data_IF_756503143408
#
_entry.id   IF_756503143408
#
_cell.length_a   1.000
_cell.length_b   1.000
_cell.length_c   1.000
_cell.angle_alpha   90.00
_cell.angle_beta   90.00
_cell.angle_gamma   90.00
#
_symmetry.space_group_name_H-M   'P 1'
#
loop_
_entity.id
_entity.type
_entity.pdbx_description
1 polymer ?
#
# COMPACT_ATOMS: atom_id res chain seq x y z
N UNK A 1 -83.07 93.99 34.96
CA UNK A 1 -82.40 93.21 35.85
C UNK A 1 -80.78 92.92 36.33
N UNK A 2 -79.71 92.72 34.94
CA UNK A 2 -78.68 93.02 34.61
C UNK A 2 -77.89 94.59 35.42
N UNK A 3 -78.38 95.86 35.03
CA UNK A 3 -78.16 97.03 35.44
C UNK A 3 -78.63 97.30 36.89
N UNK A 4 -79.33 96.69 37.82
CA UNK A 4 -79.15 96.54 39.20
C UNK A 4 -77.89 95.80 39.94
N UNK A 5 -77.61 95.21 39.37
CA UNK A 5 -76.10 93.91 40.21
C UNK A 5 -74.79 94.81 39.36
N UNK A 6 -75.29 95.35 38.43
CA UNK A 6 -73.91 95.91 38.10
C UNK A 6 -73.48 97.39 38.79
N UNK A 7 -75.12 98.01 39.05
CA UNK A 7 -74.72 99.63 40.06
C UNK A 7 -74.57 99.12 41.41
N UNK A 8 -74.59 97.57 41.93
CA UNK A 8 -75.14 97.20 43.03
C UNK A 8 -73.18 96.90 43.21
N UNK A 9 -72.74 96.35 42.51
CA UNK A 9 -71.08 95.90 42.59
C UNK A 9 -70.33 97.40 42.39
N UNK A 10 -71.02 98.40 41.95
CA UNK A 10 -70.19 99.34 41.53
C UNK A 10 -70.06 100.40 42.54
N UNK A 11 -71.25 100.41 43.36
CA UNK A 11 -71.40 100.77 44.81
C UNK A 11 -70.58 100.11 45.81
N UNK A 12 -70.30 98.72 45.73
CA UNK A 12 -69.77 97.98 46.24
C UNK A 12 -68.19 98.35 46.59
N UNK A 13 -67.92 98.36 45.20
CA UNK A 13 -66.26 98.31 44.75
C UNK A 13 -65.94 100.21 45.55
N UNK A 14 -67.00 100.96 44.83
CA UNK A 14 -66.61 102.68 45.39
C UNK A 14 -66.58 102.57 47.29
N UNK A 15 -67.80 101.79 47.14
CA UNK A 15 -67.34 101.71 49.17
C UNK A 15 -65.73 100.84 49.90
N UNK A 16 -65.67 100.16 49.15
CA UNK A 16 -64.47 99.19 48.84
C UNK A 16 -62.69 99.85 49.26
N UNK A 17 -63.21 100.86 47.58
CA UNK A 17 -61.63 102.03 47.87
C UNK A 17 -62.17 103.34 48.47
N UNK A 18 -63.11 103.42 48.89
CA UNK A 18 -63.12 104.51 50.10
C UNK A 18 -62.51 103.56 51.43
N UNK A 19 -62.76 103.15 51.26
CA UNK A 19 -61.98 101.58 52.74
C UNK A 19 -60.48 101.65 52.57
N UNK A 20 -60.15 101.29 50.87
CA UNK A 20 -58.80 101.24 51.25
C UNK A 20 -58.17 102.37 51.25
N UNK A 21 -58.74 103.80 51.12
CA UNK A 21 -57.68 104.62 50.37
C UNK A 21 -57.47 105.47 52.18
N UNK A 22 -58.27 104.52 53.36
CA UNK A 22 -58.26 104.82 54.89
C UNK A 22 -56.58 104.59 55.00
N UNK A 23 -55.55 105.52 55.82
CA UNK A 23 -53.95 105.46 56.03
C UNK A 23 -53.71 104.07 55.97
N UNK A 24 -54.46 103.48 57.26
CA UNK A 24 -53.90 102.45 57.64
C UNK A 24 -54.43 101.15 57.15
N UNK A 25 -55.39 101.05 56.19
CA UNK A 25 -55.64 100.08 55.30
C UNK A 25 -54.75 99.92 54.24
N UNK A 26 -54.64 101.26 53.82
CA UNK A 26 -53.77 101.21 52.90
C UNK A 26 -52.29 100.76 52.89
N UNK A 27 -51.44 101.08 54.12
CA UNK A 27 -50.17 100.29 54.56
C UNK A 27 -50.71 99.04 54.73
N UNK A 28 -51.62 98.51 55.46
CA UNK A 28 -52.24 96.86 55.35
C UNK A 28 -52.20 96.08 54.20
N UNK A 29 -52.68 96.74 53.52
CA UNK A 29 -52.48 96.74 51.65
C UNK A 29 -51.38 96.27 51.31
N UNK A 30 -50.71 97.31 51.52
CA UNK A 30 -49.42 97.66 50.89
C UNK A 30 -48.15 96.48 51.59
N UNK A 31 -48.77 96.17 53.05
CA UNK A 31 -47.70 94.83 53.47
C UNK A 31 -48.04 93.54 53.28
N UNK A 32 -49.28 93.37 52.98
CA UNK A 32 -49.76 91.97 52.13
C UNK A 32 -49.32 92.15 50.89
N UNK A 33 -49.36 93.05 50.15
CA UNK A 33 -48.75 92.90 48.85
C UNK A 33 -47.44 92.33 48.70
N UNK A 34 -46.59 92.49 49.42
CA UNK A 34 -44.98 92.78 49.93
C UNK A 34 -45.20 91.40 50.44
N UNK A 35 -45.89 90.83 51.62
CA UNK A 35 -45.54 89.59 51.94
C UNK A 35 -46.56 88.26 50.38
N UNK A 36 -46.94 88.42 50.07
CA UNK A 36 -47.43 87.68 48.67
C UNK A 36 -46.24 87.90 47.56
N UNK A 37 -45.99 88.63 47.56
CA UNK A 37 -44.42 89.04 46.36
C UNK A 37 -43.07 88.61 46.99
N UNK A 38 -43.15 88.22 48.01
CA UNK A 38 -42.17 87.48 49.00
C UNK A 38 -41.98 86.02 48.83
N UNK A 39 -43.19 86.13 49.31
CA UNK A 39 -43.99 84.15 48.84
C UNK A 39 -43.23 83.83 47.53
N UNK A 40 -44.18 84.19 46.55
CA UNK A 40 -43.96 84.33 45.60
C UNK A 40 -42.96 83.94 44.92
N UNK A 41 -41.41 85.20 44.99
CA UNK A 41 -40.44 85.23 44.90
C UNK A 41 -39.30 83.83 45.46
N UNK A 42 -40.04 83.70 46.76
CA UNK A 42 -39.21 82.48 47.41
C UNK A 42 -39.65 81.08 46.84
N UNK A 43 -41.07 81.18 46.45
CA UNK A 43 -41.28 79.70 45.84
C UNK A 43 -40.59 79.86 44.11
N UNK A 44 -40.29 80.70 43.54
CA UNK A 44 -39.42 80.67 42.27
C UNK A 44 -38.36 80.71 42.58
N UNK A 45 -37.67 81.02 43.44
CA UNK A 45 -36.42 80.83 43.84
C UNK A 45 -36.09 79.02 44.01
N UNK A 46 -36.99 78.43 44.94
CA UNK A 46 -36.78 76.78 44.64
C UNK A 46 -37.11 76.25 43.83
N UNK A 47 -37.99 76.85 42.87
CA UNK A 47 -37.97 75.90 41.82
C UNK A 47 -36.93 76.08 40.31
N UNK A 48 -36.26 77.30 40.60
CA UNK A 48 -34.69 77.77 40.28
C UNK A 48 -33.18 76.84 40.48
N UNK A 49 -33.21 76.24 42.11
CA UNK A 49 -32.29 75.57 42.34
C UNK A 49 -32.78 74.35 42.40
N UNK A 50 -34.02 74.14 41.75
CA UNK A 50 -34.61 72.19 41.92
C UNK A 50 -33.80 72.03 39.82
N UNK A 51 -33.77 73.78 39.47
CA UNK A 51 -33.83 73.29 37.56
C UNK A 51 -32.29 73.12 37.62
N UNK A 52 -31.74 74.44 38.28
CA UNK A 52 -30.60 74.52 38.68
C UNK A 52 -29.78 72.76 38.75
N UNK A 53 -29.89 72.33 40.20
CA UNK A 53 -29.40 70.83 40.26
C UNK A 53 -29.57 69.80 39.07
N UNK A 54 -31.02 69.85 38.64
CA UNK A 54 -31.50 68.60 37.50
C UNK A 54 -30.28 69.25 36.18
N UNK A 55 -30.29 70.24 35.85
CA UNK A 55 -28.95 70.85 34.61
C UNK A 55 -28.13 70.21 35.35
N UNK A 56 -27.16 70.10 36.06
CA UNK A 56 -25.80 70.03 36.55
C UNK A 56 -25.78 68.35 36.60
N UNK A 57 -26.75 67.60 36.85
CA UNK A 57 -27.26 65.76 37.04
C UNK A 57 -27.26 65.95 35.54
N UNK A 58 -27.60 66.82 34.57
CA UNK A 58 -27.85 66.23 33.03
C UNK A 58 -26.43 66.96 32.58
N UNK A 59 -25.24 67.62 33.09
CA UNK A 59 -24.11 67.71 32.24
C UNK A 59 -23.21 66.15 32.64
N UNK A 60 -23.16 66.38 33.99
CA UNK A 60 -22.67 64.91 34.64
C UNK A 60 -22.79 63.95 33.46
N UNK A 61 -23.92 63.42 33.61
CA UNK A 61 -24.46 61.99 32.38
C UNK A 61 -24.03 62.81 31.32
N UNK A 62 -24.44 63.82 30.26
CA UNK A 62 -23.59 64.17 29.04
C UNK A 62 -22.35 63.77 28.83
N UNK A 63 -21.43 64.40 29.96
CA UNK A 63 -20.11 63.83 30.07
C UNK A 63 -19.49 62.32 30.26
N UNK A 64 -20.50 61.69 30.56
CA UNK A 64 -20.20 60.69 30.80
C UNK A 64 -20.39 59.75 29.61
N UNK A 65 -21.59 59.76 29.04
CA UNK A 65 -21.55 59.43 28.10
C UNK A 65 -20.87 59.52 26.64
N UNK A 66 -20.20 61.18 26.38
CA UNK A 66 -19.43 61.03 25.47
C UNK A 66 -18.04 60.00 25.84
N UNK A 67 -17.65 59.98 26.87
CA UNK A 67 -16.58 59.40 27.37
C UNK A 67 -16.43 57.76 26.75
N UNK A 68 -17.74 57.40 27.08
CA UNK A 68 -18.42 56.09 26.89
C UNK A 68 -18.88 56.16 25.06
N UNK A 69 -19.43 56.88 24.73
CA UNK A 69 -19.04 57.02 23.21
C UNK A 69 -18.07 56.92 22.48
N UNK A 70 -16.41 57.95 23.03
CA UNK A 70 -15.33 57.49 22.19
C UNK A 70 -14.56 56.16 22.44
N UNK A 71 -14.88 55.42 24.05
CA UNK A 71 -14.36 54.03 24.18
C UNK A 71 -15.43 53.08 22.90
N UNK A 72 -16.53 53.50 22.99
CA UNK A 72 -17.41 52.18 21.73
C UNK A 72 -16.48 52.97 20.25
N UNK A 73 -16.05 54.39 19.84
CA UNK A 73 -15.22 53.87 18.39
C UNK A 73 -14.07 53.66 18.83
N UNK A 74 -13.49 53.86 19.49
CA UNK A 74 -12.10 53.05 19.66
C UNK A 74 -12.17 51.59 19.47
N UNK A 75 -13.02 50.72 20.01
CA UNK A 75 -13.55 49.64 20.14
C UNK A 75 -13.92 49.17 18.13
N UNK A 76 -14.26 49.87 18.18
CA UNK A 76 -14.95 49.91 16.98
C UNK A 76 -13.54 49.96 15.77
N UNK A 77 -13.04 50.77 16.16
CA UNK A 77 -11.91 51.13 15.07
C UNK A 77 -10.84 49.69 14.79
N UNK A 78 -10.96 49.31 16.26
CA UNK A 78 -9.93 47.68 16.57
C UNK A 78 -10.41 46.68 15.53
N UNK A 79 -12.16 46.57 15.90
CA UNK A 79 -12.26 45.55 15.14
C UNK A 79 -12.43 45.72 13.77
N UNK A 80 -12.19 47.20 13.18
CA UNK A 80 -12.10 47.50 11.75
C UNK A 80 -10.86 46.83 11.40
N UNK A 81 -9.27 46.99 12.16
CA UNK A 81 -7.90 46.79 11.95
C UNK A 81 -8.03 44.65 11.74
N UNK A 82 -8.48 44.67 12.79
CA UNK A 82 -8.75 43.30 13.36
C UNK A 82 -9.39 42.51 11.90
N UNK A 83 -10.34 42.58 11.42
CA UNK A 83 -11.16 42.73 9.82
C UNK A 83 -10.83 42.56 8.91
N UNK A 84 -9.30 43.57 8.76
CA UNK A 84 -8.20 43.78 7.69
C UNK A 84 -7.37 42.51 7.72
N UNK A 85 -6.95 42.45 9.00
CA UNK A 85 -5.51 41.60 9.24
C UNK A 85 -6.35 39.90 8.91
N UNK A 86 -7.37 39.82 9.49
CA UNK A 86 -8.27 38.29 9.18
C UNK A 86 -8.15 38.40 7.71
N UNK A 87 -8.74 39.24 7.33
CA UNK A 87 -9.05 39.43 5.40
C UNK A 87 -7.88 39.60 4.29
N UNK A 88 -6.91 39.64 5.21
CA UNK A 88 -4.96 39.83 4.50
C UNK A 88 -4.36 38.41 4.84
N UNK A 89 -4.81 37.68 6.23
CA UNK A 89 -4.21 36.40 6.17
C UNK A 89 -5.00 35.12 5.54
N UNK A 90 -6.53 35.26 5.19
CA UNK A 90 -7.58 34.66 4.30
C UNK A 90 -6.32 34.64 2.88
N UNK A 91 -6.72 36.15 2.47
CA UNK A 91 -5.74 35.99 1.19
C UNK A 91 -4.72 34.92 1.32
N UNK A 92 -3.80 35.27 2.14
CA UNK A 92 -1.76 34.60 2.30
C UNK A 92 -2.57 32.97 1.99
N UNK A 93 -3.07 32.47 2.87
CA UNK A 93 -3.73 31.09 2.49
C UNK A 93 -4.19 30.75 1.44
N UNK A 94 -5.68 31.56 1.29
CA UNK A 94 -5.82 30.98 -0.31
C UNK A 94 -4.97 31.24 -1.26
N UNK A 95 -3.74 31.98 -1.44
CA UNK A 95 -2.89 32.04 -2.31
C UNK A 95 -1.71 30.93 -2.09
N UNK A 96 -1.36 30.26 -0.86
CA UNK A 96 -0.71 28.83 -0.33
C UNK A 96 -1.24 27.79 -0.80
N UNK A 97 -2.52 27.78 -0.65
CA UNK A 97 -3.32 26.89 -0.87
C UNK A 97 -3.61 26.40 -2.76
N UNK A 98 -3.53 27.46 -3.34
CA UNK A 98 -3.29 27.40 -4.51
C UNK A 98 -1.98 26.94 -5.36
N UNK A 99 -1.13 27.57 -4.75
CA UNK A 99 0.32 27.05 -5.09
C UNK A 99 0.66 25.61 -4.57
N UNK A 100 0.26 25.64 -3.39
CA UNK A 100 0.35 23.47 -3.20
C UNK A 100 -0.01 22.87 -3.89
N UNK A 101 -1.72 23.22 -4.60
CA UNK A 101 -2.83 22.38 -5.06
C UNK A 101 -1.84 22.09 -6.87
N UNK A 102 -1.42 23.04 -7.19
CA UNK A 102 -0.65 23.32 -8.37
C UNK A 102 0.85 22.26 -8.06
N UNK A 103 1.62 22.59 -7.05
CA UNK A 103 2.70 21.69 -7.15
C UNK A 103 2.21 20.20 -6.73
N UNK A 104 1.33 19.76 -6.35
CA UNK A 104 0.33 18.54 -5.80
C UNK A 104 0.08 18.07 -7.57
N UNK A 105 -0.27 18.76 -7.99
CA UNK A 105 -0.76 18.42 -9.31
C UNK A 105 0.43 18.00 -10.78
N UNK A 106 1.67 18.52 -10.00
CA UNK A 106 2.61 18.66 -10.77
C UNK A 106 3.29 17.19 -10.70
N UNK A 107 3.32 17.11 -9.14
CA UNK A 107 3.85 15.58 -8.36
C UNK A 107 3.48 14.23 -9.14
N UNK A 108 1.99 14.66 -9.06
CA UNK A 108 1.18 13.18 -9.45
C UNK A 108 1.14 13.21 -11.28
N UNK A 109 1.64 14.49 -12.14
CA UNK A 109 1.85 13.71 -13.26
C UNK A 109 3.41 12.94 -13.53
N UNK A 110 4.49 13.84 -12.73
CA UNK A 110 5.60 12.82 -12.66
C UNK A 110 5.32 11.42 -12.32
N UNK A 111 4.61 10.98 -10.92
CA UNK A 111 4.73 9.77 -10.56
C UNK A 111 4.04 9.00 -11.48
N UNK A 112 2.53 9.83 -12.42
CA UNK A 112 2.27 8.89 -13.43
C UNK A 112 3.29 8.39 -14.39
N UNK A 113 4.30 9.46 -14.80
CA UNK A 113 4.71 9.15 -15.77
C UNK A 113 6.01 8.32 -15.40
N UNK A 114 6.84 8.34 -14.03
CA UNK A 114 7.99 7.46 -13.61
C UNK A 114 7.09 5.94 -13.58
N UNK A 115 5.73 5.72 -12.93
CA UNK A 115 5.09 4.54 -12.96
C UNK A 115 4.92 3.97 -14.91
N UNK A 116 4.37 4.84 -15.78
CA UNK A 116 4.68 4.15 -16.98
C UNK A 116 5.73 3.80 -17.01
N UNK A 117 6.96 4.51 -17.37
CA UNK A 117 8.31 3.80 -17.17
C UNK A 117 9.00 3.17 -17.05
N UNK A 118 8.02 2.32 -15.79
CA UNK A 118 8.75 1.59 -14.85
C UNK A 118 7.88 0.14 -15.06
N UNK A 119 6.33 0.59 -15.93
CA UNK A 119 5.54 -0.58 -16.41
C UNK A 119 6.25 -1.02 -17.81
N UNK A 120 6.65 -0.34 -18.62
CA UNK A 120 7.82 -0.45 -19.75
C UNK A 120 8.47 -1.10 -20.11
N UNK A 121 9.09 -0.93 -18.75
CA UNK A 121 10.39 -1.06 -18.33
C UNK A 121 10.33 -2.57 -17.94
N UNK A 122 9.45 -3.18 -16.85
CA UNK A 122 9.25 -4.21 -16.31
C UNK A 122 8.85 -5.23 -17.58
N UNK A 123 7.86 -4.73 -18.55
CA UNK A 123 7.45 -5.62 -19.64
C UNK A 123 8.96 -5.96 -20.29
N UNK A 124 9.85 -4.91 -21.05
CA UNK A 124 10.83 -5.50 -21.51
C UNK A 124 12.24 -6.54 -20.80
N UNK A 125 12.26 -6.43 -19.10
CA UNK A 125 12.96 -7.35 -18.29
C UNK A 125 12.28 -8.51 -18.78
N UNK A 126 10.55 -8.56 -18.24
CA UNK A 126 10.02 -10.13 -18.39
C UNK A 126 10.16 -10.57 -19.69
N UNK A 127 10.53 -10.04 -20.99
CA UNK A 127 11.09 -10.56 -22.29
C UNK A 127 12.37 -11.23 -22.22
N UNK A 128 13.18 -9.75 -21.43
CA UNK A 128 14.61 -10.35 -22.07
C UNK A 128 15.02 -11.88 -20.93
N UNK A 129 13.97 -11.52 -19.51
CA UNK A 129 14.35 -13.17 -18.67
C UNK A 129 13.52 -14.39 -19.34
N UNK A 130 12.43 -14.18 -20.34
CA UNK A 130 12.06 -15.39 -20.99
C UNK A 130 13.47 -15.44 -22.21
N UNK A 131 13.56 -14.84 -22.81
CA UNK A 131 15.11 -15.20 -23.55
C UNK A 131 16.24 -15.71 -22.87
N UNK A 132 16.35 -15.34 -21.83
CA UNK A 132 17.15 -16.05 -21.22
C UNK A 132 17.33 -17.23 -21.10
N UNK A 133 16.24 -17.64 -20.51
CA UNK A 133 15.49 -18.66 -19.92
C UNK A 133 15.40 -19.93 -20.96
N UNK A 134 15.52 -19.70 -22.26
CA UNK A 134 15.20 -20.74 -23.44
C UNK A 134 16.65 -20.26 -23.75
N UNK A 135 17.85 -19.70 -23.52
CA UNK A 135 19.05 -19.60 -23.86
C UNK A 135 19.53 -21.01 -22.72
N UNK A 136 19.15 -20.72 -21.16
CA UNK A 136 19.54 -21.66 -20.09
C UNK A 136 19.32 -23.53 -20.98
N UNK A 137 17.88 -23.13 -20.74
CA UNK A 137 17.17 -24.98 -22.23
C UNK A 137 18.41 -25.44 -23.35
N UNK A 138 18.67 -24.41 -23.88
CA UNK A 138 19.36 -24.83 -24.92
C UNK A 138 20.64 -25.10 -24.52
N UNK A 139 21.33 -24.47 -23.53
CA UNK A 139 22.91 -24.66 -23.34
C UNK A 139 22.86 -26.03 -22.11
N UNK A 140 21.50 -26.34 -21.41
CA UNK A 140 22.06 -27.71 -21.00
C UNK A 140 21.53 -28.93 -22.18
N UNK A 141 20.46 -28.54 -22.84
CA UNK A 141 20.26 -29.53 -23.97
C UNK A 141 21.88 -30.02 -24.87
N UNK A 142 22.57 -28.61 -25.40
CA UNK A 142 23.73 -28.88 -25.62
C UNK A 142 24.88 -29.55 -24.64
N UNK A 143 24.96 -29.13 -23.35
CA UNK A 143 25.80 -29.90 -22.32
C UNK A 143 25.42 -31.51 -22.23
N UNK A 144 23.77 -32.20 -22.05
CA UNK A 144 23.94 -33.32 -22.46
C UNK A 144 24.38 -33.64 -23.13
N UNK A 145 24.23 -33.29 -24.71
CA UNK A 145 25.09 -34.03 -25.77
C UNK A 145 26.12 -34.00 -25.86
N UNK A 146 26.91 -33.12 -25.57
CA UNK A 146 28.75 -32.98 -25.48
C UNK A 146 28.85 -34.32 -24.17
N UNK A 147 28.09 -34.68 -22.99
CA UNK A 147 27.89 -35.34 -21.67
C UNK A 147 28.14 -36.94 -23.00
N UNK A 148 27.11 -37.36 -23.66
CA UNK A 148 27.04 -38.39 -24.58
C UNK A 148 27.83 -38.34 -25.42
N UNK A 149 28.26 -37.60 -26.26
CA UNK A 149 29.11 -37.59 -26.69
C UNK A 149 30.39 -38.60 -26.48
N UNK A 150 31.44 -37.93 -25.23
CA UNK A 150 32.27 -37.65 -24.00
C UNK A 150 31.89 -39.15 -23.62
N UNK A 151 30.92 -39.74 -23.14
CA UNK A 151 30.66 -41.34 -22.66
C UNK A 151 30.91 -42.06 -23.78
N UNK A 152 30.37 -41.94 -24.91
CA UNK A 152 30.55 -42.49 -26.09
C UNK A 152 32.06 -42.97 -26.51
N UNK A 153 32.73 -41.48 -26.59
CA UNK A 153 34.28 -41.33 -26.78
C UNK A 153 35.33 -42.22 -25.95
N UNK A 154 34.36 -42.71 -24.90
CA UNK A 154 35.23 -43.25 -23.23
C UNK A 154 34.98 -45.18 -23.38
N UNK A 155 33.51 -44.99 -24.53
CA UNK A 155 32.97 -46.74 -24.13
C UNK A 155 34.21 -47.09 -25.28
N UNK A 156 34.62 -46.26 -26.42
CA UNK A 156 35.42 -46.50 -27.41
C UNK A 156 36.71 -46.77 -27.02
N UNK A 157 37.49 -46.03 -26.14
CA UNK A 157 38.38 -46.46 -25.52
C UNK A 157 38.92 -48.02 -25.14
N UNK A 158 40.61 -48.21 -26.21
CA UNK A 158 40.34 -49.26 -25.59
C UNK A 158 40.82 -50.39 -24.41
N UNK A 159 39.82 -51.46 -23.58
CA UNK A 159 40.15 -51.70 -22.10
C UNK A 159 42.05 -52.03 -21.73
N UNK A 160 41.59 -52.11 -20.03
CA UNK A 160 43.06 -52.15 -20.11
C UNK A 160 43.55 -53.45 -19.96
N UNK A 161 42.86 -54.27 -20.36
CA UNK A 161 42.85 -55.80 -20.71
C UNK A 161 43.80 -56.27 -21.98
N UNK A 162 43.05 -55.15 -23.01
CA UNK A 162 43.72 -55.32 -24.28
C UNK A 162 45.15 -54.97 -24.57
N UNK A 163 45.38 -53.72 -23.33
CA UNK A 163 46.66 -53.11 -23.88
C UNK A 163 47.36 -54.08 -23.33
N UNK A 164 47.01 -54.42 -21.72
CA UNK A 164 47.88 -55.77 -21.34
C UNK A 164 48.08 -57.13 -22.05
N UNK A 165 47.16 -57.20 -22.71
CA UNK A 165 47.39 -58.39 -23.47
C UNK A 165 48.43 -57.99 -24.87
N UNK A 166 47.75 -56.90 -25.69
CA UNK A 166 48.82 -56.45 -26.46
C UNK A 166 50.34 -56.72 -25.73
N UNK A 167 50.55 -55.53 -24.89
CA UNK A 167 52.44 -55.42 -23.98
C UNK A 167 52.83 -57.03 -24.06
N UNK A 168 51.59 -58.39 -23.39
CA UNK A 168 51.90 -59.53 -23.29
C UNK A 168 52.78 -60.13 -24.66
N UNK A 169 51.67 -59.56 -25.45
CA UNK A 169 52.17 -60.59 -26.58
C UNK A 169 53.43 -59.97 -27.35
N UNK A 170 53.44 -58.27 -26.85
CA UNK A 170 55.36 -57.90 -27.25
C UNK A 170 56.31 -58.62 -26.54
N UNK A 171 56.18 -58.38 -25.52
CA UNK A 171 56.42 -59.37 -23.96
C UNK A 171 57.46 -60.48 -24.51
N UNK A 172 56.20 -61.32 -25.13
CA UNK A 172 56.36 -62.90 -26.00
C UNK A 172 57.38 -62.68 -27.02
N UNK A 173 56.92 -61.87 -28.07
CA UNK A 173 57.80 -61.23 -29.74
C UNK A 173 59.09 -61.18 -29.43
N UNK A 174 59.65 -60.06 -28.54
CA UNK A 174 60.72 -59.44 -27.93
C UNK A 174 62.15 -60.97 -28.16
N UNK A 175 62.18 -61.67 -26.93
CA UNK A 175 62.45 -62.68 -27.08
C UNK A 175 62.66 -63.84 -27.87
N UNK A 176 61.49 -64.02 -28.52
CA UNK A 176 61.42 -65.18 -29.84
C UNK A 176 62.71 -64.35 -31.18
N UNK A 177 62.11 -63.07 -31.34
CA UNK A 177 62.63 -62.34 -32.82
C UNK A 177 64.37 -62.34 -31.83
N UNK A 178 64.60 -61.75 -30.39
CA UNK A 178 66.20 -61.91 -30.18
C UNK A 178 66.64 -63.72 -30.62
N UNK A 179 65.98 -64.32 -29.88
CA UNK A 179 66.19 -66.12 -30.30
C UNK A 179 66.68 -66.74 -31.71
N UNK A 180 65.32 -65.66 -32.29
CA UNK A 180 65.87 -66.07 -33.94
C UNK A 180 67.11 -65.22 -34.40
N UNK A 181 67.05 -64.34 -34.44
CA UNK A 181 68.57 -63.56 -34.32
C UNK A 181 69.67 -64.26 -34.23
N UNK A 182 69.65 -64.74 -33.10
CA UNK A 182 70.98 -65.73 -32.16
C UNK A 182 71.14 -66.89 -32.91
N UNK A 183 70.16 -67.57 -33.28
CA UNK A 183 69.72 -69.29 -34.23
C UNK A 183 70.62 -68.81 -35.47
N UNK A 184 69.65 -67.23 -36.52
CA UNK A 184 70.40 -67.14 -37.54
C UNK A 184 71.99 -66.88 -37.58
N UNK A 185 72.64 -65.88 -36.04
CA UNK A 185 73.69 -65.67 -36.68
C UNK A 185 74.65 -67.00 -36.16
N UNK A 186 74.15 -67.69 -35.26
CA UNK A 186 75.14 -69.21 -35.29
C UNK A 186 74.48 -69.57 -36.39
N UNK A 187 73.99 -70.14 -37.42
CA UNK A 187 73.75 -70.56 -38.77
C UNK A 187 74.35 -70.12 -39.58
N UNK A 188 74.90 -68.48 -39.70
CA UNK A 188 76.06 -67.97 -40.50
C UNK A 188 77.37 -68.34 -40.08
N UNK A 189 77.31 -68.87 -39.04
CA UNK A 189 78.91 -68.74 -38.24
C UNK A 189 79.45 -70.82 -38.76
N UNK A 190 78.73 -71.45 -39.03
CA UNK A 190 78.63 -72.85 -38.75
C UNK A 190 79.78 -73.27 -40.23
N UNK A 191 80.73 -73.80 -39.95
CA UNK A 191 81.15 -75.09 -40.69
C UNK A 191 80.81 -75.47 -42.10
N UNK A 192 81.40 -75.58 -42.84
CA UNK A 192 81.07 -76.72 -44.51
C UNK A 192 80.33 -77.93 -44.40
N UNK A 193 80.85 -78.48 -43.13
CA UNK A 193 80.22 -79.72 -42.84
C UNK A 193 78.85 -79.96 -41.82
N UNK A 194 78.97 -78.75 -41.23
CA UNK A 194 77.31 -78.99 -40.03
C UNK A 194 76.37 -77.56 -41.10
N UNK A 195 76.89 -77.30 -42.21
CA UNK A 195 76.20 -76.75 -43.37
C UNK A 195 75.15 -77.75 -44.21
N UNK A 196 75.69 -78.81 -44.22
CA UNK A 196 75.89 -80.25 -45.05
C UNK A 196 74.69 -80.97 -44.02
N UNK A 197 75.23 -81.08 -42.86
CA UNK A 197 74.28 -81.78 -41.74
C UNK A 197 72.60 -81.21 -41.36
N UNK A 198 72.80 -79.58 -41.66
CA UNK A 198 71.64 -78.93 -41.05
C UNK A 198 70.68 -78.78 -43.08
N UNK A 199 71.40 -78.62 -43.56
CA UNK A 199 70.53 -78.96 -45.03
C UNK A 199 70.15 -80.28 -45.09
N UNK A 200 70.88 -81.23 -44.74
CA UNK A 200 69.69 -83.08 -44.52
C UNK A 200 68.61 -82.96 -43.58
N UNK A 201 68.74 -82.28 -42.62
CA UNK A 201 68.01 -81.78 -41.44
C UNK A 201 66.77 -81.39 -41.62
N UNK A 202 66.86 -79.86 -42.39
CA UNK A 202 65.69 -79.46 -43.12
C UNK A 202 65.11 -80.24 -44.14
N UNK A 203 65.84 -80.82 -44.98
CA UNK A 203 65.13 -81.88 -45.88
C UNK A 203 64.67 -82.64 -44.56
N UNK A 204 65.19 -83.39 -44.19
CA UNK A 204 64.16 -84.20 -42.85
C UNK A 204 62.77 -83.72 -42.07
N UNK A 205 62.76 -82.26 -41.98
CA UNK A 205 61.84 -81.48 -41.09
C UNK A 205 60.66 -81.25 -41.72
N UNK A 206 61.20 -80.68 -43.35
CA UNK A 206 60.42 -80.56 -44.04
C UNK A 206 59.33 -81.57 -44.29
N UNK A 207 60.43 -83.11 -44.62
CA UNK A 207 59.67 -84.13 -44.73
C UNK A 207 58.47 -84.41 -43.51
N UNK A 208 58.97 -84.20 -42.18
CA UNK A 208 57.92 -84.00 -41.05
C UNK A 208 56.88 -83.12 -41.20
N UNK A 209 57.35 -82.07 -41.81
CA UNK A 209 55.68 -81.09 -41.78
C UNK A 209 54.93 -81.26 -42.94
N UNK A 210 55.39 -81.85 -43.80
CA UNK A 210 54.54 -82.46 -45.06
C UNK A 210 53.44 -83.94 -44.54
N UNK A 211 54.03 -84.24 -43.30
CA UNK A 211 53.38 -86.13 -42.69
C UNK A 211 52.16 -84.84 -42.06
N UNK A 212 52.61 -84.03 -41.05
CA UNK A 212 52.35 -83.66 -40.34
C UNK A 212 50.61 -82.23 -40.89
N UNK A 213 51.42 -82.01 -41.98
CA UNK A 213 50.11 -81.06 -42.53
C UNK A 213 49.39 -82.18 -43.38
N UNK A 214 49.66 -83.83 -43.56
CA UNK A 214 48.61 -84.50 -43.60
C UNK A 214 47.54 -84.96 -42.15
N UNK A 215 48.13 -84.63 -41.76
CA UNK A 215 47.42 -85.20 -40.06
C UNK A 215 46.45 -83.83 -39.50
N UNK A 216 46.27 -82.84 -40.22
CA UNK A 216 45.54 -82.06 -39.71
C UNK A 216 44.06 -81.80 -40.23
N UNK A 217 42.95 -83.07 -40.17
CA UNK A 217 41.71 -82.51 -40.96
C UNK A 217 41.04 -81.71 -39.13
N UNK A 218 40.76 -81.04 -38.95
CA UNK A 218 39.40 -80.24 -37.55
C UNK A 218 39.83 -79.09 -37.25
N UNK A 219 40.84 -78.32 -38.43
CA UNK A 219 40.34 -76.63 -38.33
C UNK A 219 38.69 -76.31 -38.16
N UNK A 220 37.90 -77.38 -39.03
CA UNK A 220 36.16 -76.44 -39.06
C UNK A 220 35.58 -77.29 -37.80
N UNK A 221 36.21 -78.09 -37.24
CA UNK A 221 35.16 -78.15 -36.26
C UNK A 221 35.60 -77.40 -35.24
N UNK A 222 37.01 -76.78 -35.21
CA UNK A 222 37.22 -75.34 -33.86
C UNK A 222 36.43 -74.62 -34.13
N UNK A 223 36.00 -74.13 -35.78
CA UNK A 223 35.20 -72.60 -35.48
C UNK A 223 33.78 -73.09 -35.52
N UNK A 224 33.79 -74.58 -35.70
CA UNK A 224 32.10 -74.79 -35.17
C UNK A 224 31.85 -74.67 -33.71
N UNK A 225 32.84 -74.96 -32.64
CA UNK A 225 32.71 -75.02 -31.36
C UNK A 225 32.28 -73.67 -31.04
N UNK A 226 33.15 -72.69 -31.49
CA UNK A 226 32.95 -71.14 -31.40
C UNK A 226 31.74 -70.57 -31.97
N UNK A 227 31.49 -71.01 -32.79
CA UNK A 227 29.94 -70.43 -33.02
C UNK A 227 28.77 -70.72 -32.25
N UNK A 228 29.08 -72.46 -31.84
CA UNK A 228 28.34 -73.05 -30.76
C UNK A 228 28.01 -72.16 -29.35
N UNK A 229 29.74 -71.68 -28.98
CA UNK A 229 30.06 -70.95 -27.82
C UNK A 229 28.59 -69.38 -27.95
N UNK A 230 28.62 -68.74 -29.02
CA UNK A 230 28.00 -67.81 -29.03
C UNK A 230 26.73 -67.67 -29.10
N UNK A 231 25.91 -69.23 -29.80
CA UNK A 231 24.74 -68.81 -29.99
C UNK A 231 23.88 -69.22 -28.12
N UNK A 232 24.70 -70.00 -27.36
CA UNK A 232 25.05 -70.61 -25.93
C UNK A 232 24.69 -69.16 -25.19
N UNK A 233 25.08 -68.10 -25.72
CA UNK A 233 25.31 -66.73 -24.80
C UNK A 233 24.27 -65.78 -24.69
N UNK A 234 23.25 -66.11 -25.54
CA UNK A 234 21.98 -64.85 -26.20
C UNK A 234 20.80 -65.60 -26.36
N UNK A 235 19.95 -66.44 -25.00
CA UNK A 235 18.85 -66.45 -24.77
C UNK A 235 18.85 -67.19 -22.87
N UNK A 236 18.30 -66.94 -22.39
CA UNK A 236 17.84 -66.49 -20.48
C UNK A 236 19.03 -65.84 -20.27
N UNK A 237 18.72 -64.94 -19.29
CA UNK A 237 17.75 -64.82 -18.15
C UNK A 237 16.82 -63.50 -18.18
N UNK A 238 15.97 -63.40 -18.27
CA UNK A 238 14.80 -62.95 -17.95
C UNK A 238 14.62 -62.93 -16.37
N UNK A 239 14.40 -61.94 -15.52
CA UNK A 239 14.12 -62.23 -14.03
C UNK A 239 14.49 -60.88 -13.36
N UNK A 240 13.93 -59.92 -13.64
CA UNK A 240 13.05 -59.63 -11.76
C UNK A 240 14.18 -58.30 -10.81
N UNK A 241 13.29 -57.61 -10.81
CA UNK A 241 12.19 -57.34 -10.11
C UNK A 241 12.15 -55.77 -9.09
N UNK A 242 11.00 -55.17 -8.87
CA UNK A 242 10.76 -55.03 -7.89
C UNK A 242 11.52 -53.63 -7.44
N UNK A 243 11.10 -52.31 -6.51
CA UNK A 243 9.82 -52.08 -6.12
C UNK A 243 10.54 -50.50 -5.47
N UNK A 244 9.11 -49.59 -5.73
CA UNK A 244 8.73 -48.63 -4.85
C UNK A 244 9.58 -47.36 -4.55
N UNK A 245 8.51 -46.15 -5.38
CA UNK A 245 7.48 -45.51 -4.75
C UNK A 245 8.54 -44.48 -3.12
N UNK A 246 8.67 -43.47 -2.98
CA UNK A 246 8.65 -42.25 -2.09
C UNK A 246 8.11 -41.17 -2.93
N UNK A 247 7.35 -40.87 -3.53
CA UNK A 247 6.28 -39.55 -3.54
C UNK A 247 6.57 -39.35 -1.99
N UNK A 248 7.13 -38.53 -1.24
CA UNK A 248 6.24 -38.26 0.25
C UNK A 248 7.32 -36.93 0.77
N UNK A 249 7.14 -35.71 0.91
CA UNK A 249 7.46 -35.10 1.40
C UNK A 249 6.56 -33.96 0.70
N UNK A 250 5.58 -33.30 1.71
CA UNK A 250 5.10 -32.67 2.71
C UNK A 250 6.41 -31.62 3.27
N UNK A 251 6.13 -30.22 3.01
CA UNK A 251 6.36 -29.45 3.66
C UNK A 251 6.52 -28.10 2.60
N UNK A 252 5.35 -27.23 2.97
CA UNK A 252 4.88 -26.26 2.19
C UNK A 252 5.54 -25.29 3.56
N UNK A 253 7.26 -24.96 3.21
CA UNK A 253 7.94 -24.06 3.84
C UNK A 253 7.24 -22.75 2.98
N UNK A 254 6.85 -21.82 4.24
CA UNK A 254 6.84 -20.51 4.34
C UNK A 254 7.44 -19.80 3.50
N UNK A 255 7.11 -19.25 2.88
CA UNK A 255 7.56 -17.74 1.77
C UNK A 255 7.72 -16.67 2.94
N UNK A 256 9.18 -16.65 3.36
CA UNK A 256 9.64 -15.44 3.89
C UNK A 256 9.39 -14.63 3.07
N UNK A 257 8.35 -13.87 3.21
CA UNK A 257 8.60 -12.49 2.18
C UNK A 257 10.20 -11.43 2.79
N UNK A 258 10.58 -10.50 1.74
CA UNK A 258 11.72 -9.78 1.99
C UNK A 258 11.60 -9.18 3.12
N UNK A 259 12.39 -8.67 4.23
CA UNK A 259 12.18 -7.75 5.00
C UNK A 259 11.95 -6.52 3.95
N UNK A 260 10.86 -5.91 4.13
CA UNK A 260 10.37 -4.47 3.76
C UNK A 260 10.60 -3.68 4.73
N UNK A 261 11.85 -2.99 4.41
CA UNK A 261 12.31 -1.78 5.50
C UNK A 261 11.54 -0.58 5.11
N UNK A 262 9.66 -0.46 5.97
CA UNK A 262 9.23 0.54 5.60
C UNK A 262 8.02 -0.05 7.11
N UNK A 263 7.41 1.04 7.48
CA UNK A 263 6.50 0.91 8.87
C UNK A 263 5.22 -0.40 8.03
N UNK A 264 5.26 -1.58 8.58
CA UNK A 264 4.22 -2.64 8.64
C UNK A 264 3.47 -1.86 9.03
N UNK A 265 2.13 -2.01 7.76
CA UNK A 265 0.90 -1.48 7.96
C UNK A 265 0.43 -2.19 9.51
N UNK A 266 -0.50 -1.84 9.97
CA UNK A 266 -1.20 -2.30 11.31
C UNK A 266 -1.78 -3.75 11.28
N UNK A 267 -1.96 -4.39 12.13
CA UNK A 267 -2.49 -5.86 11.55
C UNK A 267 -4.29 -6.05 11.77
N UNK A 268 -4.47 -4.78 11.89
CA UNK A 268 -5.96 -4.47 12.15
C UNK A 268 -6.59 -3.84 10.85
N UNK A 269 -5.89 -3.01 9.92
CA UNK A 269 -5.55 -2.73 8.63
C UNK A 269 -5.47 -3.57 7.57
N UNK A 270 -4.64 -4.27 7.81
CA UNK A 270 -4.15 -5.57 6.99
C UNK A 270 -5.95 -6.20 6.67
N UNK A 271 -6.05 -6.92 7.77
CA UNK A 271 -7.33 -7.51 8.06
C UNK A 271 -8.70 -7.25 7.29
N UNK A 272 -8.53 -5.94 7.64
CA UNK A 272 -9.95 -4.67 7.38
C UNK A 272 -9.74 -4.74 5.50
N UNK A 273 -8.47 -4.92 4.78
CA UNK A 273 -8.33 -4.82 3.69
C UNK A 273 -8.43 -6.05 2.51
N UNK A 274 -8.38 -7.28 3.32
CA UNK A 274 -8.56 -8.73 3.28
C UNK A 274 -10.05 -9.20 2.76
N UNK A 275 -10.84 -8.34 4.02
CA UNK A 275 -12.08 -8.46 3.91
C UNK A 275 -13.14 -7.59 2.96
N UNK A 276 -12.39 -6.15 3.36
CA UNK A 276 -12.90 -5.55 1.45
C UNK A 276 -12.90 -5.86 0.07
N UNK A 277 -11.22 -6.86 0.33
CA UNK A 277 -10.92 -7.69 -1.44
C UNK A 277 -11.79 -9.17 -1.63
N UNK A 278 -11.94 -9.95 -0.19
CA UNK A 278 -13.20 -10.73 0.19
C UNK A 278 -14.62 -10.17 -0.52
N UNK A 279 -15.06 -9.17 0.04
CA UNK A 279 -16.38 -8.65 -0.41
C UNK A 279 -16.38 -8.54 -1.67
N UNK A 280 -15.40 -7.67 -2.05
CA UNK A 280 -15.12 -6.98 -3.85
C UNK A 280 -15.22 -8.16 -4.58
N UNK A 281 -14.65 -9.61 -4.58
CA UNK A 281 -14.79 -10.37 -5.09
C UNK A 281 -15.68 -11.22 -5.43
N UNK A 282 -16.20 -11.23 -4.55
CA UNK A 282 -17.84 -11.81 -3.61
C UNK A 282 -18.45 -11.39 -4.65
N UNK A 283 -18.57 -9.55 -4.62
CA UNK A 283 -19.97 -9.05 -5.81
C UNK A 283 -19.33 -9.23 -7.17
N UNK A 284 -18.07 -9.05 -7.39
CA UNK A 284 -17.60 -9.49 -8.91
C UNK A 284 -18.19 -10.77 -9.50
N UNK A 285 -18.17 -11.44 -8.31
CA UNK A 285 -18.85 -13.03 -9.19
C UNK A 285 -20.17 -13.20 -9.00
N UNK A 286 -20.65 -12.54 -7.84
CA UNK A 286 -22.29 -13.12 -8.11
C UNK A 286 -22.68 -11.91 -7.08
N UNK A 287 -23.44 -10.77 -8.20
CA UNK A 287 -24.37 -9.59 -7.58
C UNK A 287 -25.72 -10.74 -6.46
N UNK A 288 -25.26 -9.79 -5.18
CA UNK A 288 -25.98 -10.25 -3.77
C UNK A 288 -27.55 -9.51 -4.42
N UNK A 289 -28.91 -10.19 -3.84
CA UNK A 289 -29.94 -10.14 -3.97
C UNK A 289 -30.97 -8.93 -3.61
N UNK A 290 -29.83 -8.25 -2.27
CA UNK A 290 -29.97 -7.23 -1.89
C UNK A 290 -28.49 -5.78 -1.35
N UNK A 291 -28.67 -5.11 -1.57
CA UNK A 291 -27.50 -4.07 -1.74
C UNK A 291 -27.16 -3.48 0.00
N UNK A 292 -27.86 -2.74 0.22
CA UNK A 292 -28.36 -3.00 1.95
C UNK A 292 -27.74 -3.81 2.56
N UNK A 293 -28.35 -4.99 2.61
CA UNK A 293 -27.88 -6.49 3.81
C UNK A 293 -26.01 -6.61 3.16
N UNK A 294 -26.34 -6.54 1.89
CA UNK A 294 -24.71 -7.09 1.44
C UNK A 294 -23.64 -5.94 2.37
N UNK A 295 -23.76 -4.41 2.04
CA UNK A 295 -23.35 -3.41 2.74
C UNK A 295 -22.77 -3.48 4.37
N UNK A 296 -23.99 -3.78 4.69
CA UNK A 296 -24.64 -4.13 6.26
C UNK A 296 -23.62 -5.31 6.73
N UNK A 297 -24.04 -6.05 6.34
CA UNK A 297 -22.58 -7.45 6.40
C UNK A 297 -21.01 -7.32 6.16
N UNK A 298 -20.75 -6.48 5.30
CA UNK A 298 -19.27 -5.81 5.15
C UNK A 298 -19.45 -5.20 6.41
N UNK A 299 -19.49 -3.94 6.82
CA UNK A 299 -19.72 -2.85 7.92
C UNK A 299 -19.05 -3.75 9.59
N UNK A 300 -20.12 -4.99 9.27
CA UNK A 300 -20.19 -5.66 10.61
C UNK A 300 -18.82 -6.54 10.57
N UNK A 301 -18.37 -6.65 9.73
CA UNK A 301 -16.85 -7.66 9.87
C UNK A 301 -15.51 -7.18 9.79
N UNK A 302 -15.52 -6.14 9.77
CA UNK A 302 -14.12 -4.66 9.73
C UNK A 302 -14.29 -4.47 11.20
N UNK A 303 -13.48 -3.69 11.50
CA UNK A 303 -12.73 -3.36 12.76
C UNK A 303 -13.82 -2.06 12.92
N UNK A 304 -14.39 -1.98 14.05
CA UNK A 304 -15.28 -0.66 14.45
C UNK A 304 -15.11 0.66 14.35
N UNK A 305 -13.68 0.84 14.36
CA UNK A 305 -13.37 2.19 13.85
C UNK A 305 -13.48 2.86 12.26
N UNK A 306 -12.88 1.41 11.92
CA UNK A 306 -12.81 1.62 10.18
C UNK A 306 -14.11 1.76 10.17
N UNK A 307 -15.42 0.95 10.32
CA UNK A 307 -16.70 1.26 10.03
C UNK A 307 -17.59 1.91 10.63
N UNK A 308 -17.00 2.83 11.19
CA UNK A 308 -17.57 4.23 11.80
C UNK A 308 -17.42 5.55 10.49
N UNK A 309 -15.37 5.20 10.37
CA UNK A 309 -14.88 6.38 9.32
C UNK A 309 -15.38 5.75 8.25
N UNK A 310 -15.46 4.80 8.00
CA UNK A 310 -16.13 4.32 6.32
C UNK A 310 -17.50 5.47 6.07
N UNK A 311 -18.44 5.25 7.24
CA UNK A 311 -20.32 5.52 7.42
C UNK A 311 -19.76 6.87 7.15
N UNK A 312 -18.73 7.90 7.92
CA UNK A 312 -18.94 9.02 8.34
C UNK A 312 -18.45 9.36 6.67
N UNK A 313 -17.53 9.14 5.61
CA UNK A 313 -17.26 9.30 4.69
C UNK A 313 -18.63 9.05 3.65
N UNK A 314 -18.94 8.09 3.50
CA UNK A 314 -20.37 7.61 2.79
C UNK A 314 -21.43 9.25 3.15
N UNK A 315 -21.55 9.30 4.36
CA UNK A 315 -22.29 10.67 4.87
C UNK A 315 -22.08 11.78 3.91
N UNK A 316 -20.56 11.95 3.82
CA UNK A 316 -19.99 13.27 3.55
C UNK A 316 -19.90 13.28 1.67
N UNK A 317 -19.56 12.11 1.10
CA UNK A 317 -19.89 11.99 -0.42
C UNK A 317 -21.25 11.95 -0.54
N UNK A 318 -22.01 11.65 0.26
CA UNK A 318 -23.33 10.97 -0.65
C UNK A 318 -24.65 11.48 0.47
N UNK A 319 -24.86 12.73 0.71
CA UNK A 319 -25.46 13.43 1.78
C UNK A 319 -27.34 12.89 1.39
N UNK A 320 -27.04 13.45 -0.15
CA UNK A 320 -29.16 13.10 -0.34
C UNK A 320 -28.91 11.35 -0.57
N UNK A 321 -28.59 10.26 -0.17
CA UNK A 321 -28.60 9.12 -0.42
C UNK A 321 -28.29 8.42 1.20
N UNK A 322 -27.69 8.85 2.14
CA UNK A 322 -27.47 8.56 3.22
C UNK A 322 -27.86 9.36 4.15
N UNK A 323 -29.31 8.72 5.20
CA UNK A 323 -29.83 9.85 6.15
C UNK A 323 -28.84 9.38 7.44
N UNK A 324 -29.34 10.19 8.87
CA UNK A 324 -28.36 10.12 10.12
C UNK A 324 -29.52 8.59 10.70
N UNK A 325 -29.47 7.95 10.75
CA UNK A 325 -30.58 6.98 11.73
C UNK A 325 -30.53 7.05 12.65
N UNK A 326 -31.92 7.67 13.45
CA UNK A 326 -32.48 7.97 15.02
C UNK A 326 -32.17 6.84 16.08
N UNK A 327 -31.74 5.69 15.51
CA UNK A 327 -31.25 4.80 16.53
C UNK A 327 -30.24 3.80 15.77
N UNK A 328 -29.01 3.73 16.38
CA UNK A 328 -27.96 2.77 15.81
C UNK A 328 -28.44 1.29 16.17
N UNK A 329 -28.07 0.71 14.66
CA UNK A 329 -28.30 -0.51 15.05
C UNK A 329 -27.03 -1.41 15.94
N UNK A 330 -27.83 -1.91 17.49
CA UNK A 330 -26.84 -2.80 17.87
C UNK A 330 -27.06 -4.04 17.77
N UNK A 331 -26.13 -4.89 17.13
CA UNK A 331 -25.78 -6.16 16.92
C UNK A 331 -25.15 -7.08 17.95
N UNK A 332 -25.55 -8.09 19.35
CA UNK A 332 -24.97 -8.30 20.06
C UNK A 332 -24.40 -9.12 19.67
N UNK A 333 -23.16 -8.96 19.51
CA UNK A 333 -21.83 -9.23 19.56
C UNK A 333 -20.47 -8.65 19.01
N UNK A 334 -20.04 -7.93 19.57
CA UNK A 334 -18.77 -7.04 19.48
C UNK A 334 -19.43 -5.55 18.85
N UNK A 335 -19.63 -4.75 19.34
CA UNK A 335 -20.70 -3.54 18.94
C UNK A 335 -20.28 -2.60 17.55
N UNK A 336 -20.77 -3.37 16.60
CA UNK A 336 -20.76 -2.10 15.21
C UNK A 336 -21.93 -0.96 15.56
N UNK A 337 -21.37 -0.07 15.87
CA UNK A 337 -22.82 0.79 15.51
C UNK A 337 -23.28 1.52 13.86
N UNK A 338 -24.02 0.97 13.67
CA UNK A 338 -24.62 1.70 12.00
C UNK A 338 -25.28 2.98 12.39
N UNK A 339 -24.86 3.95 12.29
CA UNK A 339 -25.46 5.19 12.25
C UNK A 339 -26.38 5.39 11.00
N UNK A 340 -25.97 5.22 9.82
CA UNK A 340 -26.39 5.56 8.59
C UNK A 340 -26.97 4.49 8.00
N UNK A 341 -28.98 5.14 7.09
CA UNK A 341 -29.10 4.65 6.46
C UNK A 341 -28.68 4.01 5.10
N UNK A 342 -28.43 2.63 4.76
CA UNK A 342 -27.66 2.37 3.87
C UNK A 342 -28.84 1.89 2.36
N UNK A 343 -29.79 2.11 2.98
CA UNK A 343 -31.24 1.79 2.03
C UNK A 343 -30.84 1.79 0.24
N UNK A 344 -30.52 3.26 0.28
CA UNK A 344 -30.55 3.36 -0.80
C UNK A 344 -29.08 3.53 -1.62
N UNK A 345 -28.01 2.72 -0.69
CA UNK A 345 -26.74 2.26 -1.23
C UNK A 345 -26.25 1.25 -2.11
N UNK A 346 -25.25 1.68 -3.00
CA UNK A 346 -24.87 0.40 -3.88
C UNK A 346 -23.45 0.04 -3.46
N UNK A 347 -23.14 -1.03 -3.46
CA UNK A 347 -21.34 -1.74 -3.39
C UNK A 347 -20.74 -0.92 -3.73
N UNK A 348 -21.21 -0.14 -5.31
CA UNK A 348 -20.21 0.61 -6.08
C UNK A 348 -19.78 2.24 -4.68
N UNK A 349 -20.65 2.61 -3.85
CA UNK A 349 -20.71 3.69 -3.22
C UNK A 349 -18.99 3.49 -2.55
N UNK A 350 -19.63 2.36 -1.81
CA UNK A 350 -18.67 1.51 -0.61
C UNK A 350 -17.18 1.51 -1.40
N UNK A 351 -17.34 0.85 -3.02
CA UNK A 351 -15.67 0.85 -3.51
C UNK A 351 -15.37 2.20 -3.87
N UNK A 352 -16.52 3.15 -4.42
CA UNK A 352 -15.35 4.90 -4.40
C UNK A 352 -15.29 5.25 -3.42
N UNK A 353 -15.51 5.32 -1.90
CA UNK A 353 -15.09 5.55 -0.92
C UNK A 353 -13.63 4.97 -0.31
N UNK A 354 -13.59 3.62 -0.50
CA UNK A 354 -12.82 2.67 -0.38
C UNK A 354 -11.34 3.28 -0.80
N UNK A 355 -11.39 3.71 -2.26
CA UNK A 355 -10.40 4.15 -3.30
C UNK A 355 -10.11 5.66 -2.81
N UNK A 356 -11.03 6.52 -2.22
CA UNK A 356 -10.19 7.85 -1.76
C UNK A 356 -10.06 8.18 -0.38
N UNK A 357 -9.88 6.98 0.72
CA UNK A 357 -9.50 6.80 2.07
C UNK A 357 -8.64 7.09 1.84
N UNK A 358 -7.18 8.05 2.48
CA UNK A 358 -6.28 8.12 2.68
C UNK A 358 -5.74 6.80 3.47
N UNK A 359 -4.52 6.20 3.00
CA UNK A 359 -4.29 5.05 3.95
C UNK A 359 -3.79 5.73 5.49
N UNK A 360 -2.97 6.74 5.68
CA UNK A 360 -2.29 7.30 6.38
C UNK A 360 -3.45 7.99 7.68
N UNK A 361 -4.52 8.33 7.37
CA UNK A 361 -5.68 8.41 8.68
C UNK A 361 -6.13 7.31 8.80
N UNK A 362 -6.38 6.22 8.17
CA UNK A 362 -7.14 4.86 8.38
C UNK A 362 -6.31 4.10 9.09
N UNK A 363 -4.79 4.27 8.78
CA UNK A 363 -3.86 3.56 9.54
C UNK A 363 -3.84 4.02 11.05
N UNK A 364 -3.63 5.57 11.48
CA UNK A 364 -3.59 6.65 12.51
C UNK A 364 -4.90 5.88 12.96
N UNK A 365 -5.89 5.94 12.61
CA UNK A 365 -7.09 5.57 13.42
C UNK A 365 -7.06 4.03 14.32
N UNK A 366 -6.64 3.43 13.53
CA UNK A 366 -6.60 1.64 13.96
C UNK A 366 -5.06 1.61 14.47
N UNK A 367 -4.11 2.49 14.70
CA UNK A 367 -3.41 2.15 16.03
C UNK A 367 -2.83 3.10 16.70
N UNK A 368 -3.78 3.97 17.29
CA UNK A 368 -4.35 4.61 18.39
C UNK A 368 -5.26 3.50 18.98
N UNK A 369 -4.61 2.32 20.54
CA UNK A 369 -4.91 2.49 21.66
C UNK A 369 -4.29 3.24 22.60
#
# INVERSE_FOLDING_TARGET
MRTAEETQKLVHAARLEDKLQQPGNQLNALRLLQALTVKEVCEAKKQLDLIEERYRKLQEANAAERVRSESLEKQLDELRRDKEGLRSLISEADAATKNTKDSLESLRSKVSDECFKLTADNARFGKDIKTLSKQIDRHEEKLCTVEDTLENFRAKLPKSQDIAALNNTLARLEPMVKSMYDKIDKVSTLSLEEKQALADAISNQSRVRNFLDAFVPRQEDFFQFLEKLHEANTQTVTSDSLLKDAINEASFSQLSNPPSSGPQPPLKAIQMLEQYNHFSNSYRIKRPKSEARFIRQYLKKIDPKAAWYIQRKLQQEYPDLVDPLQRAEVSNKTAVMISIDVSKLRWDHVKIIMRRIDGKELFGLLEAE
#
